data_IF_437872671879
#
_entry.id   IF_437872671879
#
_cell.length_a   1.000
_cell.length_b   1.000
_cell.length_c   1.000
_cell.angle_alpha   90.00
_cell.angle_beta   90.00
_cell.angle_gamma   90.00
#
_symmetry.space_group_name_H-M   'P 1'
#
loop_
_entity.id
_entity.type
_entity.pdbx_description
1 polymer ?
#
# COMPACT_ATOMS: atom_id res chain seq x y z
N UNK A 1 -12.55 27.23 -3.86
CA UNK A 1 -12.32 25.82 -4.06
C UNK A 1 -13.24 25.27 -5.22
N UNK A 2 -12.47 24.46 -6.08
CA UNK A 2 -13.33 23.85 -7.06
C UNK A 2 -13.88 22.34 -6.60
N UNK A 3 -14.97 21.65 -6.92
CA UNK A 3 -15.46 20.71 -6.61
C UNK A 3 -14.60 19.40 -6.92
N UNK A 4 -14.58 18.17 -6.08
CA UNK A 4 -13.77 17.19 -6.46
C UNK A 4 -13.76 16.79 -7.80
N UNK A 5 -15.01 16.68 -8.47
CA UNK A 5 -15.40 16.35 -10.06
C UNK A 5 -14.96 17.04 -10.99
N UNK A 6 -14.56 18.12 -10.77
CA UNK A 6 -13.79 19.26 -11.48
C UNK A 6 -12.28 19.49 -11.55
N UNK A 7 -11.82 18.52 -10.88
CA UNK A 7 -10.61 18.58 -10.09
C UNK A 7 -9.88 17.59 -11.67
N UNK A 8 -8.53 17.74 -11.86
CA UNK A 8 -7.83 17.06 -12.23
C UNK A 8 -7.63 15.41 -11.75
N UNK A 9 -7.45 14.56 -12.46
CA UNK A 9 -6.87 13.14 -11.65
C UNK A 9 -5.65 13.36 -10.51
N UNK A 10 -4.96 14.23 -11.33
CA UNK A 10 -3.30 14.33 -10.66
C UNK A 10 -4.03 15.34 -9.10
N UNK A 11 -5.21 16.37 -9.64
CA UNK A 11 -4.96 17.50 -8.53
C UNK A 11 -6.47 16.51 -7.00
N UNK A 12 -6.94 15.51 -7.85
CA UNK A 12 -7.79 14.64 -6.90
C UNK A 12 -6.77 13.58 -5.93
N UNK A 13 -6.02 12.91 -6.91
CA UNK A 13 -5.34 12.34 -5.92
C UNK A 13 -4.62 13.19 -5.05
N UNK A 14 -3.38 14.29 -5.37
CA UNK A 14 -2.56 15.23 -4.61
C UNK A 14 -3.37 15.78 -3.36
N UNK A 15 -4.93 15.48 -3.71
CA UNK A 15 -5.83 16.13 -2.37
C UNK A 15 -6.58 15.28 -1.59
N UNK A 16 -6.69 14.23 -2.19
CA UNK A 16 -6.63 12.93 -1.57
C UNK A 16 -4.81 12.80 -0.96
N UNK A 17 -3.95 12.37 -1.10
CA UNK A 17 -2.76 12.00 -0.37
C UNK A 17 -2.51 13.44 0.71
N UNK A 18 -2.91 14.51 0.55
CA UNK A 18 -2.89 15.16 1.57
C UNK A 18 -3.52 15.70 2.69
N UNK A 19 -5.49 15.04 2.41
CA UNK A 19 -6.27 15.67 3.51
C UNK A 19 -6.57 14.00 3.88
N UNK A 20 -6.22 12.86 3.52
CA UNK A 20 -6.59 11.80 4.31
C UNK A 20 -5.31 10.52 4.42
N UNK A 21 -4.72 10.45 3.06
CA UNK A 21 -3.90 9.25 3.10
C UNK A 21 -2.33 10.04 4.49
N UNK A 22 -1.87 11.20 4.40
CA UNK A 22 -1.07 11.79 4.90
C UNK A 22 -1.38 12.04 6.77
N UNK A 23 -2.74 12.27 6.98
CA UNK A 23 -3.20 12.44 8.71
C UNK A 23 -3.40 11.01 8.87
N UNK A 24 -3.77 10.27 8.12
CA UNK A 24 -3.90 8.72 8.49
C UNK A 24 -2.29 7.73 8.88
N UNK A 25 -1.58 8.02 8.01
CA UNK A 25 0.09 8.03 8.05
C UNK A 25 0.35 8.29 9.42
N UNK A 26 0.39 9.75 10.06
CA UNK A 26 0.95 10.54 10.75
C UNK A 26 -0.24 10.23 11.70
N UNK A 27 -1.35 9.57 11.73
CA UNK A 27 -1.88 8.86 13.21
C UNK A 27 -1.69 7.62 13.74
N UNK A 28 -1.36 6.84 12.09
CA UNK A 28 -0.35 5.15 12.48
C UNK A 28 1.02 5.39 13.04
N UNK A 29 1.37 6.57 13.31
CA UNK A 29 2.80 6.81 13.82
C UNK A 29 2.58 7.47 15.12
N UNK A 30 1.65 8.21 15.72
CA UNK A 30 1.18 8.10 16.80
C UNK A 30 1.27 6.83 17.35
N UNK A 31 -0.43 6.11 17.13
CA UNK A 31 -1.07 4.95 17.75
C UNK A 31 0.13 4.07 18.00
N UNK A 32 1.35 4.17 17.19
CA UNK A 32 2.69 3.18 17.70
C UNK A 32 3.42 3.79 18.62
N UNK A 33 3.50 4.48 18.71
CA UNK A 33 4.12 5.86 19.92
C UNK A 33 3.66 5.26 21.37
N UNK A 34 2.28 4.84 21.07
CA UNK A 34 1.41 4.47 22.41
C UNK A 34 1.64 3.05 22.34
N UNK A 35 2.32 2.29 22.13
CA UNK A 35 2.38 0.81 22.02
C UNK A 35 1.28 0.05 21.44
N UNK A 36 0.41 1.21 20.75
CA UNK A 36 -0.69 0.17 19.94
C UNK A 36 0.01 -1.12 18.92
N UNK A 37 -1.05 -2.43 18.57
CA UNK A 37 -0.55 -3.17 17.98
C UNK A 37 -0.54 -3.06 16.73
N UNK A 38 1.11 -3.35 16.37
CA UNK A 38 1.33 -2.44 15.31
C UNK A 38 0.70 -3.87 13.80
N UNK A 39 0.01 -4.70 14.59
CA UNK A 39 -1.24 -5.77 13.17
C UNK A 39 -2.43 -4.56 13.03
N UNK A 40 -2.90 -3.83 14.19
CA UNK A 40 -3.85 -3.28 13.73
C UNK A 40 -3.63 -2.25 12.26
N UNK A 41 -2.61 -1.45 13.14
CA UNK A 41 -1.87 -0.35 12.43
C UNK A 41 -1.98 -0.88 10.71
N UNK A 42 -1.17 -2.22 10.75
CA UNK A 42 -1.29 -2.67 9.18
C UNK A 42 -2.31 -3.22 8.84
N UNK A 43 -3.51 -3.31 9.61
CA UNK A 43 -5.19 -3.71 8.78
C UNK A 43 -5.21 -2.85 8.32
N UNK A 44 -4.75 -1.61 9.04
CA UNK A 44 -5.37 -0.25 9.03
C UNK A 44 -4.63 0.45 7.20
N UNK A 45 -3.51 0.23 7.20
CA UNK A 45 -2.70 -0.16 5.86
C UNK A 45 -3.46 -0.26 4.99
N UNK A 46 -3.82 -1.57 5.16
CA UNK A 46 -3.89 -2.74 4.39
C UNK A 46 -5.45 -2.04 3.26
N UNK A 47 -6.56 -1.63 4.28
CA UNK A 47 -7.75 -0.84 3.79
C UNK A 47 -6.99 0.47 3.31
N UNK A 48 -6.64 1.30 3.75
CA UNK A 48 -6.41 2.43 2.60
C UNK A 48 -5.85 1.89 1.32
N UNK A 49 -5.18 0.67 1.27
CA UNK A 49 -4.44 0.82 -0.21
C UNK A 49 -5.95 0.36 -0.40
N UNK A 50 -6.50 -1.10 -0.20
CA UNK A 50 -8.25 -0.80 -0.89
C UNK A 50 -8.67 0.25 -1.11
N UNK A 51 -9.16 0.94 -0.25
CA UNK A 51 -10.19 2.28 -0.48
C UNK A 51 -9.55 2.84 -1.77
N UNK A 52 -7.96 3.19 -1.93
CA UNK A 52 -7.43 3.92 -3.27
C UNK A 52 -8.01 3.18 -4.23
N UNK A 53 -7.67 1.74 -4.62
CA UNK A 53 -8.11 0.95 -5.95
C UNK A 53 -9.59 0.99 -5.79
N UNK A 54 -10.17 1.18 -5.09
CA UNK A 54 -12.17 1.64 -5.18
C UNK A 54 -11.96 2.74 -5.65
N UNK A 55 -11.27 4.00 -5.26
CA UNK A 55 -11.99 5.63 -5.49
C UNK A 55 -10.78 5.72 -6.99
N UNK A 56 -9.79 5.04 -7.09
CA UNK A 56 -9.34 5.47 -8.59
C UNK A 56 -9.44 4.44 -9.05
N UNK A 57 -9.91 3.41 -8.97
CA UNK A 57 -9.96 1.90 -9.86
C UNK A 57 -11.59 1.88 -10.29
N UNK A 58 -11.82 1.73 -9.60
CA UNK A 58 -13.62 0.79 -9.31
C UNK A 58 -14.37 2.13 -9.96
N UNK A 59 -14.36 3.40 -9.45
CA UNK A 59 -14.83 4.70 -9.83
C UNK A 59 -14.48 5.66 -10.37
N UNK A 60 -13.53 5.34 -11.38
CA UNK A 60 -12.68 5.99 -12.01
C UNK A 60 -12.89 5.56 -13.38
N UNK A 61 -13.44 5.88 -14.34
CA UNK A 61 -14.19 5.40 -15.77
C UNK A 61 -12.67 5.50 -16.60
N UNK A 62 -11.48 5.90 -16.76
CA UNK A 62 -10.06 6.15 -16.94
C UNK A 62 -9.66 4.86 -16.79
N UNK A 63 -10.33 3.88 -15.73
CA UNK A 63 -9.00 2.10 -15.41
C UNK A 63 -10.38 1.51 -16.19
N UNK A 64 -9.68 0.57 -17.13
CA UNK A 64 -11.09 -0.99 -17.34
C UNK A 64 -10.50 -1.84 -15.76
N UNK A 65 -11.07 -1.48 -14.99
CA UNK A 65 -10.58 -2.45 -13.22
C UNK A 65 -12.45 -2.93 -13.25
N UNK A 66 -11.78 -4.20 -13.29
CA UNK A 66 -13.48 -4.73 -13.11
C UNK A 66 -13.69 -5.06 -11.84
N UNK A 67 -14.67 -5.51 -11.22
CA UNK A 67 -15.11 -5.91 -9.66
C UNK A 67 -14.41 -7.01 -9.43
N UNK A 68 -14.48 -8.28 -10.33
CA UNK A 68 -13.16 -9.55 -10.25
C UNK A 68 -11.68 -9.40 -10.34
N UNK A 69 -10.99 -8.14 -10.80
CA UNK A 69 -9.55 -7.76 -10.81
C UNK A 69 -9.80 -6.91 -9.41
N UNK A 70 -10.81 -6.27 -8.76
CA UNK A 70 -10.31 -5.79 -7.70
C UNK A 70 -11.10 -6.93 -6.42
N UNK A 71 -11.60 -7.55 -6.81
CA UNK A 71 -11.61 -8.83 -5.31
C UNK A 71 -10.55 -9.28 -5.67
N UNK A 72 -9.71 -10.05 -6.45
CA UNK A 72 -8.60 -10.63 -6.49
C UNK A 72 -7.32 -9.61 -5.91
N UNK A 73 -7.13 -8.43 -6.03
CA UNK A 73 -6.16 -7.72 -5.51
C UNK A 73 -6.69 -7.24 -3.80
N UNK A 74 -7.75 -7.36 -3.72
CA UNK A 74 -8.26 -6.94 -2.00
C UNK A 74 -8.00 -8.37 -1.11
N UNK A 75 -8.20 -9.67 -1.69
CA UNK A 75 -7.44 -10.85 -1.30
C UNK A 75 -6.48 -10.88 -1.22
N UNK A 76 -5.08 -11.00 -2.17
CA UNK A 76 -3.87 -10.80 -2.42
C UNK A 76 -3.34 -9.88 -1.26
N UNK A 77 -3.78 -8.41 -1.19
CA UNK A 77 -3.59 -7.80 -0.07
C UNK A 77 -3.88 -7.95 1.26
N UNK A 78 -4.96 -8.38 1.40
CA UNK A 78 -5.59 -8.99 3.24
C UNK A 78 -4.85 -10.25 3.20
N UNK A 79 -4.72 -10.93 2.60
CA UNK A 79 -3.74 -12.43 2.50
C UNK A 79 -2.60 -12.56 2.68
N UNK A 80 -1.72 -10.94 2.36
CA UNK A 80 -0.32 -11.09 2.25
C UNK A 80 -0.08 -9.79 3.31
N UNK A 81 -0.73 -9.34 3.66
CA UNK A 81 -0.56 -8.51 5.03
C UNK A 81 -0.63 -9.52 6.65
N UNK A 82 -1.85 -10.94 5.79
CA UNK A 82 -1.83 -11.78 7.14
C UNK A 82 -0.52 -12.29 7.31
N UNK A 83 0.03 -13.20 6.28
CA UNK A 83 1.43 -13.46 6.21
C UNK A 83 3.09 -12.70 6.87
N UNK A 84 2.71 -11.53 6.26
CA UNK A 84 3.66 -10.29 6.76
C UNK A 84 3.99 -10.23 7.97
N UNK A 85 2.17 -10.05 8.87
CA UNK A 85 2.58 -9.31 9.95
C UNK A 85 2.39 -10.85 11.16
N UNK A 86 1.82 -11.91 10.82
CA UNK A 86 2.05 -12.88 11.51
C UNK A 86 3.14 -14.03 11.62
N UNK A 87 3.98 -13.81 10.18
CA UNK A 87 4.91 -15.11 10.14
C UNK A 87 6.34 -14.18 9.46
N UNK A 88 5.96 -13.40 8.02
CA UNK A 88 7.45 -12.94 8.05
C UNK A 88 8.14 -12.05 8.42
N UNK A 89 7.43 -10.61 9.16
CA UNK A 89 8.33 -9.62 10.13
C UNK A 89 8.81 -10.34 11.73
N UNK A 90 7.92 -11.52 12.36
CA UNK A 90 8.30 -11.84 13.19
C UNK A 90 9.69 -12.90 12.87
N UNK A 91 9.92 -13.36 11.69
CA UNK A 91 10.59 -14.82 11.27
C UNK A 91 12.11 -13.65 11.04
N UNK A 92 11.32 -12.47 10.46
CA UNK A 92 13.01 -11.78 10.02
C UNK A 92 13.29 -10.65 11.02
N UNK A 93 12.53 -10.21 12.24
CA UNK A 93 13.14 -10.12 13.14
C UNK A 93 13.55 -11.01 14.19
N UNK A 94 13.56 -11.88 14.35
CA UNK A 94 14.44 -13.36 14.77
C UNK A 94 15.44 -13.78 14.27
N UNK A 95 15.59 -13.81 13.06
CA UNK A 95 17.02 -14.08 12.40
C UNK A 95 17.90 -12.67 12.45
N UNK A 96 17.37 -11.80 12.50
CA UNK A 96 18.49 -10.18 13.33
C UNK A 96 18.67 -10.17 14.11
N UNK A 97 17.66 -10.72 15.09
CA UNK A 97 18.50 -11.06 16.36
C UNK A 97 19.51 -12.02 16.76
N UNK A 98 19.49 -13.52 16.19
CA UNK A 98 20.86 -14.17 16.30
C UNK A 98 21.91 -13.68 15.51
N UNK A 99 21.82 -12.52 14.42
CA UNK A 99 23.34 -12.01 13.51
C UNK A 99 23.50 -11.02 14.79
N UNK A 100 22.48 -10.14 15.34
CA UNK A 100 23.57 -9.24 16.26
C UNK A 100 23.38 -9.47 17.72
N UNK A 101 24.84 -9.60 18.59
CA UNK A 101 24.46 -10.41 19.74
C UNK A 101 23.84 -9.32 20.62
N UNK A 102 23.69 -8.05 20.84
CA UNK A 102 23.14 -7.03 21.31
C UNK A 102 22.40 -5.95 20.54
N UNK A 103 20.98 -5.65 20.78
CA UNK A 103 20.38 -5.23 21.30
C UNK A 103 18.58 -5.13 21.05
N UNK A 104 17.95 -5.68 22.41
CA UNK A 104 16.52 -5.52 22.59
C UNK A 104 15.68 -4.57 21.97
N UNK A 105 15.47 -3.81 21.28
CA UNK A 105 14.58 -2.88 20.88
C UNK A 105 13.71 -3.07 19.64
N UNK A 106 12.91 -4.05 19.47
CA UNK A 106 12.02 -3.77 19.30
C UNK A 106 10.65 -3.37 20.00
N UNK A 107 10.81 -1.96 19.31
CA UNK A 107 9.38 -1.49 19.24
C UNK A 107 8.34 -1.78 17.95
N UNK A 108 7.32 -1.84 18.48
CA UNK A 108 6.05 -1.53 17.70
C UNK A 108 6.61 -0.75 16.43
N UNK A 109 7.42 0.46 16.54
CA UNK A 109 7.98 1.23 15.58
C UNK A 109 8.66 -0.14 14.45
N UNK A 110 9.66 -0.72 15.15
CA UNK A 110 10.68 -1.33 13.75
C UNK A 110 9.66 -2.26 13.15
N UNK A 111 8.73 -3.58 13.85
CA UNK A 111 7.38 -4.22 13.66
C UNK A 111 6.92 -3.35 12.45
N UNK A 112 6.39 -2.12 12.82
CA UNK A 112 5.56 -1.52 11.49
C UNK A 112 6.14 -1.35 10.29
N UNK A 113 7.54 -0.78 10.62
CA UNK A 113 8.44 -0.23 9.42
C UNK A 113 8.69 -1.72 8.64
N UNK A 114 9.41 -2.62 8.92
CA UNK A 114 9.76 -3.68 8.56
C UNK A 114 8.34 -4.51 7.72
N UNK A 115 7.37 -4.45 8.54
CA UNK A 115 5.84 -5.18 7.56
C UNK A 115 5.18 -4.15 6.82
N UNK A 116 5.55 -3.11 7.02
CA UNK A 116 5.43 -1.91 5.76
C UNK A 116 6.31 -1.97 4.60
N UNK A 117 7.13 -2.32 4.56
CA UNK A 117 8.10 -2.62 3.81
C UNK A 117 7.99 -3.92 2.71
N UNK A 118 8.19 -4.43 3.78
CA UNK A 118 7.36 -6.03 3.36
C UNK A 118 6.25 -6.33 2.20
N UNK A 119 5.09 -5.67 2.68
CA UNK A 119 4.00 -6.04 2.40
C UNK A 119 4.10 -4.95 1.02
N UNK A 120 4.56 -3.37 0.90
CA UNK A 120 4.41 -2.87 -0.11
C UNK A 120 5.34 -3.36 -1.54
N UNK A 121 6.56 -4.07 -0.84
CA UNK A 121 7.44 -5.08 -1.64
C UNK A 121 6.36 -6.18 -2.04
N UNK A 122 6.05 -7.25 -1.76
CA UNK A 122 4.92 -8.21 -2.17
C UNK A 122 3.79 -7.61 -3.05
N UNK A 123 3.55 -6.32 -2.53
CA UNK A 123 2.12 -5.43 -3.70
C UNK A 123 2.84 -5.31 -4.71
N UNK A 124 4.04 -4.81 -5.17
CA UNK A 124 5.15 -4.27 -6.29
C UNK A 124 5.68 -5.56 -6.92
N UNK A 125 5.70 -6.30 -6.24
CA UNK A 125 6.26 -7.58 -7.14
C UNK A 125 4.89 -8.25 -7.92
N UNK A 126 3.54 -8.49 -7.03
CA UNK A 126 2.57 -8.42 -7.97
C UNK A 126 1.83 -7.95 -9.08
N UNK A 127 2.16 -6.66 -8.85
CA UNK A 127 1.75 -5.81 -10.22
C UNK A 127 2.45 -6.10 -11.25
N UNK A 128 4.16 -6.29 -11.12
CA UNK A 128 4.96 -6.22 -12.01
C UNK A 128 4.53 -7.89 -12.85
N UNK A 129 4.54 -9.05 -12.05
CA UNK A 129 3.87 -10.19 -12.62
C UNK A 129 2.97 -9.77 -13.17
N UNK A 130 1.80 -9.58 -12.70
CA UNK A 130 0.51 -9.06 -13.32
C UNK A 130 0.34 -8.79 -14.52
N UNK A 131 1.20 -7.33 -14.37
CA UNK A 131 2.00 -6.69 -16.26
C UNK A 131 2.13 -7.33 -16.81
N UNK A 132 3.11 -8.67 -16.74
CA UNK A 132 4.08 -9.39 -17.45
C UNK A 132 3.24 -10.65 -18.03
N UNK A 133 2.52 -11.40 -17.16
CA UNK A 133 1.66 -12.75 -17.31
C UNK A 133 0.52 -11.91 -18.02
N UNK A 134 -0.38 -10.66 -17.74
CA UNK A 134 -1.47 -10.30 -18.83
C UNK A 134 -0.89 -9.84 -20.26
N UNK A 135 0.08 -9.28 -20.02
CA UNK A 135 1.06 -8.73 -21.29
C UNK A 135 0.36 -6.97 -21.44
N UNK A 136 -0.03 -6.64 -20.45
CA UNK A 136 -0.82 -5.40 -20.23
C UNK A 136 -0.29 -4.37 -19.14
N UNK A 137 0.47 -3.58 -19.76
CA UNK A 137 1.18 -2.51 -19.26
C UNK A 137 0.38 -1.19 -18.35
N UNK A 138 -1.02 -1.31 -18.70
CA UNK A 138 -1.74 -0.52 -18.18
C UNK A 138 -1.95 -0.49 -16.71
N UNK A 139 -1.51 -2.05 -16.29
CA UNK A 139 -2.39 -2.60 -14.95
C UNK A 139 -1.24 -1.45 -13.89
N UNK A 140 -0.15 -0.90 -14.38
CA UNK A 140 1.00 -0.56 -13.44
C UNK A 140 0.58 0.63 -12.78
N UNK A 141 -1.10 1.11 -13.18
CA UNK A 141 -1.35 2.56 -12.52
C UNK A 141 -1.90 1.84 -10.72
N UNK A 142 -1.84 0.78 -11.03
CA UNK A 142 -2.50 0.41 -9.40
C UNK A 142 -1.43 0.92 -8.82
N UNK A 143 -0.10 0.77 -9.03
CA UNK A 143 1.40 0.82 -8.47
C UNK A 143 1.42 2.62 -8.28
N UNK A 144 1.04 3.01 -9.23
CA UNK A 144 1.18 4.53 -9.43
C UNK A 144 -0.13 4.81 -8.00
N UNK A 145 -0.97 4.59 -7.97
CA UNK A 145 -1.96 5.12 -6.72
C UNK A 145 -1.57 4.44 -5.37
N UNK A 146 -1.47 3.67 -5.33
CA UNK A 146 -0.98 3.04 -3.96
C UNK A 146 0.21 2.36 -3.20
N UNK A 147 1.29 3.20 -3.90
CA UNK A 147 2.95 2.96 -3.56
C UNK A 147 2.86 3.91 -2.86
N UNK A 148 3.88 3.93 -1.77
CA UNK A 148 4.44 4.63 -1.22
C UNK A 148 5.59 5.77 -1.76
N UNK A 149 5.69 5.04 -2.70
CA UNK A 149 7.27 6.24 -3.62
C UNK A 149 6.44 6.13 -5.01
N UNK A 150 6.44 7.45 -5.33
CA UNK A 150 5.70 8.63 -6.78
C UNK A 150 6.68 7.59 -7.41
N UNK A 151 6.46 6.99 -8.60
CA UNK A 151 7.09 6.76 -9.87
C UNK A 151 6.60 7.72 -11.06
N UNK A 152 7.37 8.73 -10.88
CA UNK A 152 7.50 9.51 -11.89
C UNK A 152 7.40 9.04 -13.45
N UNK A 153 7.09 8.06 -13.46
CA UNK A 153 7.38 7.31 -15.09
C UNK A 153 6.07 8.20 -15.73
N UNK A 154 6.73 9.03 -16.86
CA UNK A 154 5.87 9.37 -17.82
C UNK A 154 4.50 8.85 -18.16
N UNK A 155 3.30 9.28 -18.35
CA UNK A 155 2.25 8.64 -18.79
C UNK A 155 2.46 8.32 -20.25
N UNK A 156 2.47 6.81 -20.98
CA UNK A 156 2.13 6.76 -22.06
C UNK A 156 1.41 7.12 -22.43
N UNK A 157 0.68 8.16 -22.93
CA UNK A 157 -0.64 8.39 -23.59
C UNK A 157 -0.78 7.19 -24.86
N UNK A 158 -1.68 6.23 -24.10
CA UNK A 158 -2.34 5.59 -25.30
C UNK A 158 -3.09 6.18 -26.10
N UNK A 159 -2.37 7.02 -27.23
CA UNK A 159 -4.08 7.77 -28.55
C UNK A 159 -4.82 7.01 -28.91
#
# INVERSE_FOLDING_TARGET
MLKYSELTEKDKRRRYKMLVELPLFLAGIILSAFDFDFRFIMTMVTGIMVIELIIFGLMDIKFNYSLSEFITDMIFLFVMNFFVVLIATPGFLYTLNQATERTYIFTNIIELIVSFTLLHTAWYIYIILSCKVRKNPSLKWKWDVTGAFHSDGSRFAVK
#
